data_IF_815378773746
#
_entry.id   IF_815378773746
#
_cell.length_a   1.000
_cell.length_b   1.000
_cell.length_c   1.000
_cell.angle_alpha   90.00
_cell.angle_beta   90.00
_cell.angle_gamma   90.00
#
_symmetry.space_group_name_H-M   'P 1'
#
loop_
_entity.id
_entity.type
_entity.pdbx_description
1 polymer ?
#
# COMPACT_ATOMS: atom_id res chain seq x y z
N UNK A 1 -9.31 17.57 6.91
CA UNK A 1 -7.71 16.54 6.34
C UNK A 1 -7.04 16.75 7.00
N UNK A 2 -5.80 16.12 7.33
CA UNK A 2 -4.82 16.11 8.13
C UNK A 2 -3.59 16.64 7.64
N UNK A 3 -2.82 17.68 7.73
CA UNK A 3 -2.23 18.54 6.85
C UNK A 3 -0.62 18.34 7.32
N UNK A 4 -0.77 18.52 9.02
CA UNK A 4 0.63 19.06 9.47
C UNK A 4 1.64 17.71 9.85
N UNK A 5 1.09 16.70 9.64
CA UNK A 5 1.35 15.12 10.17
C UNK A 5 2.18 14.51 8.81
N UNK A 6 1.66 14.91 7.84
CA UNK A 6 1.76 14.48 6.76
C UNK A 6 3.48 14.50 5.97
N UNK A 7 4.10 15.90 6.54
CA UNK A 7 5.21 16.81 6.08
C UNK A 7 6.28 15.82 7.27
N UNK A 8 6.05 15.17 8.14
CA UNK A 8 6.73 14.60 8.99
C UNK A 8 6.95 12.52 8.49
N UNK A 9 5.27 12.23 8.10
CA UNK A 9 5.15 10.62 7.28
C UNK A 9 5.77 10.55 6.67
N UNK A 10 5.44 11.56 5.52
CA UNK A 10 6.56 11.42 3.84
C UNK A 10 7.86 11.38 3.68
N UNK A 11 8.79 11.31 4.96
CA UNK A 11 10.12 10.97 4.97
C UNK A 11 10.01 9.67 5.51
N UNK A 12 10.59 8.54 4.49
CA UNK A 12 10.87 7.40 5.19
C UNK A 12 12.36 7.27 6.12
N UNK A 13 12.09 6.70 7.43
CA UNK A 13 13.18 6.56 8.27
C UNK A 13 13.90 5.36 7.86
N UNK A 14 15.18 5.72 7.59
CA UNK A 14 16.06 5.02 7.38
C UNK A 14 16.99 4.06 9.00
N UNK A 15 17.03 5.19 9.30
CA UNK A 15 18.09 4.97 11.03
C UNK A 15 17.20 5.40 11.84
N UNK A 16 17.18 4.23 12.96
CA UNK A 16 16.61 4.76 14.14
C UNK A 16 17.80 4.93 15.65
N UNK A 17 17.64 5.75 15.50
CA UNK A 17 19.01 6.55 16.88
C UNK A 17 18.61 5.58 17.75
N UNK A 18 19.26 4.90 18.92
CA UNK A 18 18.77 3.70 19.99
C UNK A 18 19.66 4.83 21.18
N UNK A 19 20.46 5.65 20.76
CA UNK A 19 21.28 6.13 21.58
C UNK A 19 20.80 7.46 22.42
N UNK A 20 20.25 7.97 21.91
CA UNK A 20 19.31 9.38 22.19
C UNK A 20 18.27 9.29 23.11
N UNK A 21 17.09 8.05 22.47
CA UNK A 21 16.39 7.73 23.37
C UNK A 21 15.78 6.73 23.74
N UNK A 22 14.76 6.37 24.94
CA UNK A 22 14.89 4.87 25.13
C UNK A 22 13.43 4.55 24.31
N UNK A 23 13.70 4.38 23.45
CA UNK A 23 13.24 3.70 22.07
C UNK A 23 12.64 2.14 22.26
N UNK A 24 11.29 2.19 23.11
CA UNK A 24 10.96 0.48 22.95
C UNK A 24 10.38 0.15 21.38
N UNK A 25 10.27 -1.08 20.96
CA UNK A 25 9.54 -1.70 20.50
C UNK A 25 8.19 -1.59 20.12
N UNK A 26 7.39 -0.70 21.08
CA UNK A 26 6.53 -0.35 21.23
C UNK A 26 5.79 1.14 20.51
N UNK A 27 6.55 1.83 20.77
CA UNK A 27 7.25 3.16 20.22
C UNK A 27 7.05 3.00 18.36
N UNK A 28 8.25 2.11 17.68
CA UNK A 28 7.89 1.69 16.83
C UNK A 28 6.69 1.73 15.85
N UNK A 29 5.98 0.50 16.31
CA UNK A 29 4.62 0.07 16.26
C UNK A 29 3.53 1.22 15.81
N UNK A 30 3.39 1.84 17.06
CA UNK A 30 2.72 2.85 17.49
C UNK A 30 2.85 4.34 16.33
N UNK A 31 4.01 4.69 16.02
CA UNK A 31 4.28 5.53 15.24
C UNK A 31 3.44 4.84 13.73
N UNK A 32 4.25 3.78 13.13
CA UNK A 32 4.08 3.23 12.08
C UNK A 32 1.93 2.95 11.91
N UNK A 33 1.77 2.62 13.27
CA UNK A 33 -0.24 2.65 13.43
C UNK A 33 -0.87 3.64 13.07
N UNK A 34 -0.62 4.55 14.03
CA UNK A 34 -0.81 6.00 13.82
C UNK A 34 -1.32 6.58 12.46
N UNK A 35 0.15 6.00 12.11
CA UNK A 35 1.31 7.26 10.67
C UNK A 35 -0.06 6.57 9.63
N UNK A 36 -0.22 5.42 9.23
CA UNK A 36 -1.12 4.37 8.85
C UNK A 36 -2.87 4.91 8.79
N UNK A 37 -3.20 5.62 9.87
CA UNK A 37 -4.25 6.25 10.44
C UNK A 37 -4.75 7.58 9.44
N UNK A 38 -3.65 8.50 9.62
CA UNK A 38 -3.68 10.01 9.19
C UNK A 38 -3.63 9.64 7.81
N UNK A 39 -3.04 8.64 7.11
CA UNK A 39 -3.15 7.99 6.04
C UNK A 39 -4.21 7.40 5.10
N UNK A 40 -5.19 6.65 5.77
CA UNK A 40 -6.19 6.76 5.91
C UNK A 40 -6.99 7.70 6.07
N UNK A 41 -6.90 8.76 6.55
CA UNK A 41 -8.10 9.64 6.69
C UNK A 41 -8.04 10.71 5.59
N UNK A 42 -6.69 10.38 5.25
CA UNK A 42 -6.09 11.60 3.80
C UNK A 42 -6.24 10.87 2.48
N UNK A 43 -7.09 9.59 2.59
CA UNK A 43 -7.18 8.42 1.61
C UNK A 43 -6.00 8.38 0.46
N UNK A 44 -4.81 8.31 1.29
CA UNK A 44 -3.52 7.77 0.80
C UNK A 44 -3.99 6.20 1.39
N UNK A 45 -4.45 5.50 0.37
CA UNK A 45 -4.54 4.20 1.07
C UNK A 45 -2.81 3.38 0.77
N UNK A 46 -2.46 3.52 -0.26
CA UNK A 46 -0.85 3.47 -0.76
C UNK A 46 0.18 3.22 0.22
N UNK A 47 0.56 4.55 0.51
CA UNK A 47 1.17 4.51 1.75
C UNK A 47 0.56 4.15 2.64
N UNK A 48 -0.92 4.21 3.47
CA UNK A 48 -1.05 3.58 4.57
C UNK A 48 -1.12 2.11 4.57
N UNK A 49 -0.93 1.31 3.35
CA UNK A 49 -0.82 -0.09 3.27
C UNK A 49 0.60 -0.37 3.80
N UNK A 50 1.20 0.06 3.23
CA UNK A 50 2.99 0.57 3.60
C UNK A 50 2.94 0.65 5.09
N UNK A 51 2.81 1.61 5.80
CA UNK A 51 2.61 1.60 7.12
C UNK A 51 1.92 0.37 8.13
N UNK A 52 0.77 -0.08 7.61
CA UNK A 52 0.54 -1.28 7.98
C UNK A 52 1.26 -2.07 7.95
N UNK A 53 1.86 -2.73 6.87
CA UNK A 53 2.22 -3.75 6.43
C UNK A 53 3.84 -3.36 6.93
N UNK A 54 4.64 -2.78 7.38
CA UNK A 54 5.28 -2.74 8.81
C UNK A 54 5.28 -3.46 10.40
N UNK A 55 4.18 -2.42 10.33
CA UNK A 55 3.45 -2.59 11.49
C UNK A 55 2.90 -4.30 11.89
N UNK A 56 2.94 -4.69 10.59
CA UNK A 56 2.24 -6.39 10.66
C UNK A 56 3.64 -7.89 10.86
N UNK A 57 4.62 -6.84 10.34
CA UNK A 57 5.56 -7.65 9.63
C UNK A 57 6.51 -7.51 10.84
N UNK A 58 6.44 -6.80 11.80
CA UNK A 58 7.35 -6.55 12.71
C UNK A 58 7.86 -7.39 14.16
N UNK A 59 9.23 -7.80 13.74
CA UNK A 59 9.53 -9.24 14.65
C UNK A 59 8.65 -9.37 16.19
N UNK A 60 8.47 -10.39 16.41
CA UNK A 60 7.68 -11.10 17.49
C UNK A 60 8.27 -11.97 18.04
N UNK A 61 8.32 -11.73 19.66
CA UNK A 61 9.74 -12.69 20.30
C UNK A 61 9.02 -14.01 20.86
N UNK A 62 7.15 -13.89 21.15
CA UNK A 62 6.35 -14.85 21.88
C UNK A 62 5.19 -14.61 21.26
N UNK A 63 4.44 -13.48 21.79
CA UNK A 63 3.27 -13.27 21.59
C UNK A 63 2.93 -11.98 20.88
N UNK A 64 1.80 -12.05 20.24
CA UNK A 64 1.78 -10.90 19.00
C UNK A 64 0.75 -9.47 19.67
N UNK A 65 1.75 -8.56 19.59
CA UNK A 65 0.82 -7.45 20.00
C UNK A 65 -0.97 -7.09 19.52
N UNK A 66 -1.37 -6.18 20.18
CA UNK A 66 -2.52 -6.14 20.16
C UNK A 66 -2.83 -5.16 19.09
N UNK A 67 -1.46 -4.14 18.75
CA UNK A 67 -1.53 -3.64 17.55
C UNK A 67 -1.34 -4.11 16.46
N UNK A 68 -0.23 -5.07 16.17
CA UNK A 68 -0.70 -5.46 14.87
C UNK A 68 -1.68 -6.24 14.85
N UNK A 69 -2.74 -6.98 15.47
CA UNK A 69 -3.90 -7.51 14.97
C UNK A 69 -4.81 -6.48 14.53
N UNK A 70 -4.68 -5.49 14.94
CA UNK A 70 -5.60 -3.78 15.09
C UNK A 70 -4.95 -3.49 13.59
N UNK A 71 -3.97 -3.47 13.27
CA UNK A 71 -3.48 -3.37 11.73
C UNK A 71 -3.27 -4.49 10.32
N UNK A 72 -3.61 -5.57 11.32
CA UNK A 72 -3.91 -6.48 10.10
C UNK A 72 -5.45 -6.71 9.74
N UNK A 73 -6.56 -5.95 10.71
CA UNK A 73 -7.90 -5.72 10.25
C UNK A 73 -8.13 -5.16 9.53
N UNK A 74 -7.38 -3.60 10.21
CA UNK A 74 -7.10 -2.46 8.94
C UNK A 74 -6.60 -2.56 7.70
N UNK A 75 -5.64 -3.32 7.38
CA UNK A 75 -4.99 -3.27 6.27
C UNK A 75 -5.58 -4.14 5.26
N UNK A 76 -6.38 -5.56 5.31
CA UNK A 76 -7.68 -6.35 4.68
C UNK A 76 -8.49 -4.84 4.19
N UNK A 77 -9.14 -3.93 5.41
CA UNK A 77 -10.02 -3.26 4.82
C UNK A 77 -9.68 -2.15 3.46
N UNK A 78 -8.75 -2.04 3.95
CA UNK A 78 -7.40 -0.83 2.81
C UNK A 78 -7.36 -1.34 1.69
N UNK A 79 -6.90 -2.66 1.29
CA UNK A 79 -6.69 -3.22 0.19
C UNK A 79 -7.79 -3.40 -0.65
N UNK A 80 -9.06 -3.88 0.24
CA UNK A 80 -10.22 -3.82 -0.75
C UNK A 80 -10.63 -2.35 -0.95
N UNK A 81 -10.29 -1.48 -0.21
CA UNK A 81 -10.91 0.09 -0.80
C UNK A 81 -9.73 0.32 -1.67
N UNK A 82 -8.79 0.59 -1.35
CA UNK A 82 -7.44 0.76 -2.31
C UNK A 82 -7.22 0.31 -3.52
N UNK A 83 -6.80 -0.78 -3.41
CA UNK A 83 -6.50 -1.88 -4.53
C UNK A 83 -7.92 -2.97 -5.27
N UNK A 84 -8.66 -3.13 -4.25
CA UNK A 84 -10.06 -4.17 -4.72
C UNK A 84 -9.49 -5.22 -4.90
N UNK A 85 -8.69 -5.73 -4.21
CA UNK A 85 -8.54 -7.56 -3.72
C UNK A 85 -7.47 -6.97 -2.76
N UNK A 86 -7.18 -8.26 -1.58
CA UNK A 86 -6.23 -8.51 -0.65
C UNK A 86 -4.37 -8.67 -0.96
N UNK A 87 -3.58 -7.84 -1.01
CA UNK A 87 -2.32 -7.70 -1.33
C UNK A 87 -1.99 -8.47 -0.29
N UNK A 88 -0.84 -9.65 -1.00
CA UNK A 88 -0.14 -10.57 -0.21
C UNK A 88 0.64 -9.77 0.71
N UNK A 89 0.75 -10.60 2.14
CA UNK A 89 1.91 -9.30 2.92
C UNK A 89 3.34 -9.72 2.55
N UNK A 90 4.28 -9.03 2.93
CA UNK A 90 5.79 -9.65 2.31
C UNK A 90 6.10 -10.83 3.19
N UNK A 91 6.99 -11.16 2.32
CA UNK A 91 7.79 -12.67 1.78
C UNK A 91 8.29 -13.00 3.93
N UNK A 92 9.00 -11.82 3.98
CA UNK A 92 9.93 -11.76 5.10
C UNK A 92 8.83 -11.69 6.49
N UNK A 93 7.40 -11.37 6.45
CA UNK A 93 6.49 -11.45 7.54
C UNK A 93 6.38 -13.31 8.16
N UNK A 94 6.38 -13.14 9.45
CA UNK A 94 6.68 -14.51 10.37
C UNK A 94 5.49 -15.27 9.84
N UNK A 95 5.73 -16.25 9.32
CA UNK A 95 4.13 -17.31 9.40
C UNK A 95 3.56 -17.71 10.37
N UNK A 96 3.85 -17.54 11.55
CA UNK A 96 3.39 -17.36 12.60
C UNK A 96 2.21 -16.12 13.26
N UNK A 97 3.00 -14.79 12.48
CA UNK A 97 2.18 -13.91 12.98
C UNK A 97 0.82 -14.33 11.73
N UNK A 98 0.83 -14.22 11.01
CA UNK A 98 0.17 -14.25 9.29
C UNK A 98 -1.03 -15.37 9.90
N UNK A 99 -0.80 -16.57 10.07
CA UNK A 99 -1.67 -17.24 11.04
C UNK A 99 -2.72 -16.86 11.83
N UNK A 100 -1.83 -16.38 12.92
CA UNK A 100 -2.71 -15.62 14.38
C UNK A 100 -3.83 -14.55 13.77
N UNK A 101 -3.09 -13.63 13.24
CA UNK A 101 -3.79 -12.52 12.46
C UNK A 101 -4.90 -13.17 11.45
N UNK A 102 -4.81 -14.23 10.89
CA UNK A 102 -6.28 -14.89 10.05
C UNK A 102 -7.05 -15.15 10.78
N UNK A 103 -6.57 -15.87 12.43
CA UNK A 103 -7.65 -16.07 12.99
C UNK A 103 -8.16 -15.29 13.61
N UNK A 104 -7.86 -13.84 13.81
CA UNK A 104 -8.31 -13.21 14.70
C UNK A 104 -9.86 -12.20 13.76
N UNK A 105 -8.90 -12.33 12.65
CA UNK A 105 -10.05 -11.78 11.38
C UNK A 105 -10.62 -12.53 10.38
N UNK A 106 -11.08 -13.38 10.92
CA UNK A 106 -11.78 -14.62 10.21
C UNK A 106 -13.09 -13.53 8.90
N UNK A 107 -14.16 -12.64 10.31
CA UNK A 107 -14.85 -12.52 9.69
C UNK A 107 -14.46 -10.99 8.52
N UNK A 108 -13.44 -10.60 8.12
CA UNK A 108 -12.74 -9.72 7.76
C UNK A 108 -12.25 -10.16 6.37
N UNK A 109 -11.83 -11.72 6.86
CA UNK A 109 -11.55 -12.22 5.38
C UNK A 109 -12.88 -13.03 4.79
N UNK A 110 -14.03 -13.26 5.61
CA UNK A 110 -15.30 -13.49 4.87
C UNK A 110 -15.70 -12.28 3.44
N UNK A 111 -15.56 -11.13 4.49
CA UNK A 111 -15.71 -10.05 3.37
C UNK A 111 -14.53 -9.88 2.01
N UNK A 112 -13.42 -10.45 2.14
CA UNK A 112 -12.62 -10.47 0.94
C UNK A 112 -12.36 -11.67 0.04
N UNK A 113 -13.60 -12.58 0.62
CA UNK A 113 -13.69 -13.72 -0.45
C UNK A 113 -15.16 -12.90 -1.21
N UNK A 114 -16.23 -12.84 -0.83
CA UNK A 114 -17.32 -11.92 -0.99
C UNK A 114 -17.15 -10.65 -2.57
N UNK A 115 -16.23 -9.71 -1.81
CA UNK A 115 -15.43 -8.81 -2.70
C UNK A 115 -14.64 -9.47 -3.75
N UNK A 116 -13.75 -10.32 -4.03
CA UNK A 116 -13.20 -11.30 -4.79
C UNK A 116 -14.20 -11.94 -5.95
N UNK A 117 -15.18 -12.35 -5.72
CA UNK A 117 -16.38 -13.11 -6.35
C UNK A 117 -17.35 -11.71 -6.91
N UNK A 118 -17.49 -10.27 -6.00
CA UNK A 118 -17.63 -9.19 -6.59
C UNK A 118 -19.20 -9.93 -6.43
N UNK A 119 -19.53 -10.38 -5.35
CA UNK A 119 -21.15 -10.95 -4.70
C UNK A 119 -21.49 -9.67 -3.89
N UNK A 120 -22.13 -8.79 -3.69
CA UNK A 120 -22.81 -7.65 -3.67
C UNK A 120 -23.81 -7.77 -1.96
N UNK A 121 -24.24 -8.82 -2.44
CA UNK A 121 -25.87 -9.30 -1.35
C UNK A 121 -24.68 -10.23 -0.28
N UNK A 122 -23.54 -10.65 -0.45
CA UNK A 122 -22.70 -11.65 0.38
C UNK A 122 -22.09 -10.33 1.27
N UNK A 123 -21.46 -10.07 0.25
CA UNK A 123 -21.24 -8.41 0.99
C UNK A 123 -22.09 -7.99 2.72
N UNK A 124 -22.58 -7.42 2.11
CA UNK A 124 -23.92 -6.71 2.90
C UNK A 124 -24.44 -8.33 3.84
N UNK A 125 -24.90 -8.94 3.75
CA UNK A 125 -25.05 -10.21 4.80
C UNK A 125 -24.01 -9.95 5.68
N UNK A 126 -22.32 -10.37 5.48
CA UNK A 126 -21.95 -10.75 6.35
C UNK A 126 -21.74 -8.96 7.58
N UNK A 127 -21.79 -7.69 6.69
CA UNK A 127 -21.46 -6.16 7.10
C UNK A 127 -22.70 -6.60 7.98
N UNK A 128 -23.36 -7.03 7.73
CA UNK A 128 -25.23 -6.40 8.81
C UNK A 128 -25.21 -7.51 10.17
N UNK A 129 -24.83 -9.19 9.70
CA UNK A 129 -24.43 -10.27 10.69
C UNK A 129 -23.51 -9.90 11.64
N UNK A 130 -22.56 -9.13 10.93
CA UNK A 130 -21.25 -9.24 12.08
C UNK A 130 -21.06 -7.37 12.74
N UNK A 131 -21.92 -6.63 12.25
CA UNK A 131 -22.09 -5.33 12.58
C UNK A 131 -21.45 -4.83 13.97
N UNK A 132 -21.67 -5.36 15.21
CA UNK A 132 -21.20 -5.48 16.35
C UNK A 132 -19.67 -5.37 16.36
N UNK A 133 -19.33 -6.20 16.21
CA UNK A 133 -17.68 -6.89 16.01
C UNK A 133 -17.22 -5.54 14.78
N UNK A 134 -17.00 -4.71 13.77
CA UNK A 134 -17.35 -3.85 13.36
C UNK A 134 -17.40 -2.61 13.99
N UNK A 135 -18.36 -2.36 14.76
CA UNK A 135 -18.73 -1.24 15.60
C UNK A 135 -17.55 -1.66 17.19
N UNK A 136 -17.21 -2.18 17.75
CA UNK A 136 -16.13 -2.62 18.35
C UNK A 136 -14.80 -2.27 18.05
N UNK A 137 -14.65 -2.40 16.93
CA UNK A 137 -13.67 -2.33 16.21
C UNK A 137 -13.17 -1.23 15.72
N UNK A 138 -14.63 -0.04 15.53
CA UNK A 138 -14.95 0.97 14.85
C UNK A 138 -14.08 1.41 13.21
N UNK A 139 -14.98 0.32 12.98
CA UNK A 139 -14.73 0.19 11.46
C UNK A 139 -15.63 -0.33 10.22
N UNK A 140 -16.76 0.90 11.02
CA UNK A 140 -18.08 0.91 9.82
C UNK A 140 -17.96 1.63 9.25
N UNK A 141 -17.05 2.63 9.27
CA UNK A 141 -16.83 4.11 8.35
C UNK A 141 -15.91 3.27 6.98
N UNK A 142 -14.60 2.31 7.15
CA UNK A 142 -14.25 1.71 6.57
C UNK A 142 -14.96 0.46 5.59
N UNK A 143 -15.93 -0.22 6.44
CA UNK A 143 -16.82 -1.36 5.66
C UNK A 143 -17.69 -0.56 4.59
N UNK A 144 -18.45 0.43 5.04
CA UNK A 144 -19.13 1.34 4.03
C UNK A 144 -18.82 1.59 2.55
N UNK A 145 -16.85 2.42 2.99
CA UNK A 145 -16.15 2.58 2.22
C UNK A 145 -15.47 1.44 0.89
N UNK A 146 -15.49 0.38 1.67
CA UNK A 146 -15.28 -1.52 0.69
C UNK A 146 -16.46 -1.22 0.14
N UNK A 147 -17.50 -1.68 0.72
CA UNK A 147 -18.87 -1.54 0.11
C UNK A 147 -19.03 -0.37 -1.59
N UNK A 148 -18.53 0.61 -1.29
CA UNK A 148 -18.63 1.52 -2.38
C UNK A 148 -17.40 1.14 -3.47
N UNK A 149 -16.35 0.67 -2.69
CA UNK A 149 -15.37 0.02 -3.87
C UNK A 149 -15.44 -0.59 -4.89
N UNK A 150 -16.33 -1.70 -4.26
CA UNK A 150 -17.08 -3.13 -4.18
C UNK A 150 -18.03 -2.73 -5.52
N UNK A 151 -18.52 -1.40 -5.28
CA UNK A 151 -19.49 -1.10 -6.50
C UNK A 151 -19.10 -0.60 -7.71
N UNK A 152 -17.63 0.24 -7.25
CA UNK A 152 -16.78 0.83 -8.47
C UNK A 152 -16.21 -0.43 -9.37
N UNK A 153 -16.10 -1.51 -8.61
CA UNK A 153 -15.09 -2.62 -8.92
C UNK A 153 -16.62 -3.39 -9.75
N UNK A 154 -17.41 -3.49 -9.45
CA UNK A 154 -19.09 -4.47 -10.50
C UNK A 154 -19.02 -3.32 -11.69
N UNK A 155 -18.81 -2.22 -11.68
CA UNK A 155 -19.52 -1.17 -13.04
C UNK A 155 -18.36 -1.22 -13.76
N UNK A 156 -16.38 -0.96 -12.96
CA UNK A 156 -15.45 -1.18 -13.88
C UNK A 156 -14.96 -2.41 -14.68
N UNK A 157 -15.78 -3.70 -14.22
CA UNK A 157 -16.31 -5.11 -14.93
C UNK A 157 -17.20 -5.00 -15.92
N UNK A 158 -18.28 -3.64 -15.92
CA UNK A 158 -19.25 -3.33 -16.88
C UNK A 158 -18.62 -3.05 -18.00
N UNK A 159 -17.83 -1.98 -17.73
CA UNK A 159 -16.92 -0.90 -18.89
C UNK A 159 -16.44 -2.21 -20.02
N UNK A 160 -15.89 -3.66 -19.39
CA UNK A 160 -14.87 -4.04 -19.96
C UNK A 160 -15.86 -4.93 -21.15
N UNK A 161 -17.39 -4.91 -21.07
CA UNK A 161 -18.09 -5.67 -21.81
C UNK A 161 -19.15 -5.12 -22.42
N UNK A 162 -19.26 -3.65 -22.08
CA UNK A 162 -20.37 -2.79 -23.02
C UNK A 162 -19.31 -1.52 -23.29
N UNK A 163 -19.70 -1.21 -24.82
CA UNK A 163 -19.31 0.14 -25.00
C UNK A 163 -19.96 0.82 -25.13
N UNK A 164 -21.53 0.53 -25.15
CA UNK A 164 -22.44 1.46 -24.65
C UNK A 164 -23.41 0.42 -23.93
N UNK A 165 -23.96 1.45 -22.83
CA UNK A 165 -25.39 0.52 -21.52
C UNK A 165 -26.45 1.68 -21.36
N UNK A 166 -27.41 1.32 -21.18
CA UNK A 166 -28.39 1.88 -20.76
C UNK A 166 -28.39 2.24 -19.37
N UNK A 167 -28.34 2.92 -18.06
CA UNK A 167 -28.24 3.62 -17.37
C UNK A 167 -29.02 2.79 -16.44
N UNK A 168 -30.43 2.67 -16.78
CA UNK A 168 -31.31 1.81 -16.48
C UNK A 168 -31.09 0.01 -16.00
N UNK A 169 -30.50 -0.05 -17.17
CA UNK A 169 -29.62 -1.85 -17.40
C UNK A 169 -28.95 -1.73 -16.63
N UNK A 170 -27.66 -1.24 -16.77
CA UNK A 170 -26.98 -1.23 -15.88
C UNK A 170 -26.72 -1.28 -14.54
N UNK A 171 -27.89 -0.06 -13.68
CA UNK A 171 -28.39 -0.68 -12.20
C UNK A 171 -29.21 -1.82 -12.20
N UNK A 172 -29.65 -2.43 -13.00
CA UNK A 172 -30.53 -3.76 -12.76
C UNK A 172 -29.29 -4.68 -12.75
N UNK A 173 -28.50 -4.58 -13.52
CA UNK A 173 -27.23 -5.79 -13.51
C UNK A 173 -26.31 -5.58 -12.67
N UNK A 174 -26.41 -4.07 -11.68
CA UNK A 174 -25.24 -3.88 -10.76
C UNK A 174 -26.16 -4.74 -8.94
N UNK A 175 -27.45 -4.41 -9.47
CA UNK A 175 -28.52 -4.97 -7.63
C UNK A 175 -28.62 -3.68 -7.07
N UNK A 176 -29.21 -3.60 -6.38
CA UNK A 176 -29.33 -2.82 -5.36
C UNK A 176 -28.97 -1.36 -5.35
N UNK A 177 -29.15 -1.30 -6.71
CA UNK A 177 -28.52 0.46 -6.81
C UNK A 177 -29.81 1.11 -7.71
N UNK A 178 -29.97 2.14 -7.28
CA UNK A 178 -30.93 3.00 -8.44
C UNK A 178 -30.60 3.94 -9.36
N UNK A 179 -31.51 3.88 -10.18
CA UNK A 179 -30.24 4.51 -11.67
C UNK A 179 -29.67 5.88 -11.03
N UNK A 180 -30.25 6.89 -10.34
CA UNK A 180 -30.24 8.05 -9.72
C UNK A 180 -28.68 7.41 -8.85
N UNK A 181 -28.51 6.77 -7.82
CA UNK A 181 -27.54 7.00 -7.12
C UNK A 181 -26.66 6.08 -7.80
N UNK A 182 -26.50 5.27 -9.43
CA UNK A 182 -25.43 4.95 -10.06
C UNK A 182 -24.88 6.26 -10.92
N UNK A 183 -26.05 7.17 -11.53
CA UNK A 183 -25.11 8.73 -12.32
C UNK A 183 -24.24 9.46 -11.29
N UNK A 184 -24.63 9.02 -9.82
CA UNK A 184 -24.02 9.86 -9.23
C UNK A 184 -22.59 9.43 -8.93
N UNK A 185 -22.62 7.71 -8.94
CA UNK A 185 -21.71 6.88 -8.27
C UNK A 185 -20.34 7.43 -10.22
N UNK A 186 -21.50 7.04 -11.20
CA UNK A 186 -20.58 7.38 -12.44
C UNK A 186 -19.89 8.77 -12.29
N UNK A 187 -20.66 9.83 -12.31
CA UNK A 187 -20.00 11.05 -12.43
C UNK A 187 -19.03 11.37 -11.52
N UNK A 188 -19.05 10.40 -10.09
CA UNK A 188 -17.83 10.37 -9.35
C UNK A 188 -16.28 9.87 -10.12
N UNK A 189 -16.71 8.96 -10.94
CA UNK A 189 -15.95 8.21 -11.18
C UNK A 189 -15.19 8.23 -12.40
N UNK A 190 -15.86 9.26 -13.43
CA UNK A 190 -15.19 10.20 -14.64
C UNK A 190 -14.77 11.25 -13.85
N UNK A 191 -14.87 12.47 -12.52
CA UNK A 191 -14.06 13.06 -12.49
C UNK A 191 -13.02 12.90 -11.40
N UNK A 192 -12.70 11.63 -11.06
CA UNK A 192 -11.41 11.04 -10.69
C UNK A 192 -10.68 10.51 -11.85
N UNK A 193 -10.95 10.73 -13.19
CA UNK A 193 -10.52 9.65 -14.21
C UNK A 193 -10.16 8.07 -13.38
N UNK A 194 -10.97 7.16 -12.84
CA UNK A 194 -11.17 5.97 -12.63
C UNK A 194 -12.05 5.57 -14.02
N UNK A 195 -12.43 6.05 -14.65
CA UNK A 195 -13.38 5.58 -15.82
C UNK A 195 -13.49 6.93 -17.24
N UNK A 196 -13.06 6.49 -18.68
CA UNK A 196 -13.26 7.33 -19.17
C UNK A 196 -14.66 6.94 -19.97
N UNK A 197 -15.99 7.65 -20.00
CA UNK A 197 -17.39 8.01 -19.89
C UNK A 197 -18.08 8.99 -19.82
N UNK A 198 -18.76 8.92 -21.26
CA UNK A 198 -19.79 10.00 -21.49
C UNK A 198 -21.44 9.12 -20.90
N UNK A 199 -22.16 10.53 -20.42
CA UNK A 199 -23.44 10.33 -20.53
C UNK A 199 -24.18 11.09 -21.48
N UNK A 200 -24.82 10.38 -22.55
CA UNK A 200 -25.92 10.63 -23.54
C UNK A 200 -27.59 10.76 -22.74
N UNK A 201 -28.27 11.62 -23.65
CA UNK A 201 -29.52 11.25 -23.51
C UNK A 201 -30.45 11.21 -25.02
N UNK A 202 -31.28 9.96 -25.22
CA UNK A 202 -31.15 9.50 -26.77
C UNK A 202 -33.13 10.44 -26.93
N UNK A 203 -33.28 10.55 -28.02
CA UNK A 203 -34.41 10.64 -28.74
C UNK A 203 -35.40 10.34 -27.41
N UNK A 204 -35.59 9.30 -27.19
CA UNK A 204 -36.92 8.33 -26.10
C UNK A 204 -36.34 8.96 -24.47
N UNK A 205 -35.68 10.00 -24.56
CA UNK A 205 -35.27 10.55 -22.84
C UNK A 205 -34.94 9.06 -21.82
N UNK A 206 -33.73 7.92 -22.54
CA UNK A 206 -33.24 7.15 -21.58
C UNK A 206 -31.37 7.81 -21.88
N UNK A 207 -31.05 7.95 -20.63
CA UNK A 207 -29.97 8.34 -20.40
C UNK A 207 -29.01 7.20 -20.86
N UNK A 208 -27.83 6.87 -21.53
CA UNK A 208 -27.16 5.79 -21.86
C UNK A 208 -25.76 6.52 -22.05
N UNK A 209 -24.70 5.62 -21.04
CA UNK A 209 -23.46 5.47 -20.65
C UNK A 209 -22.45 4.64 -22.09
N UNK A 210 -21.76 5.72 -22.12
CA UNK A 210 -20.33 5.40 -23.80
C UNK A 210 -19.29 5.61 -22.48
N UNK A 211 -18.53 3.96 -22.74
CA UNK A 211 -17.56 4.21 -22.24
C UNK A 211 -16.34 4.41 -23.48
N UNK A 212 -15.47 5.07 -22.99
CA UNK A 212 -14.51 5.05 -24.06
C UNK A 212 -12.78 4.79 -23.36
N UNK A 213 -12.38 4.47 -24.17
CA UNK A 213 -10.78 4.12 -24.07
C UNK A 213 -9.72 4.49 -24.35
N UNK A 214 -9.95 5.67 -23.80
CA UNK A 214 -8.82 6.56 -24.28
C UNK A 214 -7.35 6.31 -23.06
N UNK A 215 -6.69 5.68 -23.63
CA UNK A 215 -5.37 5.59 -23.04
C UNK A 215 -4.26 6.61 -23.41
N UNK A 216 -4.30 8.07 -22.81
CA UNK A 216 -3.56 9.26 -22.82
C UNK A 216 -2.10 8.78 -23.18
N UNK A 217 -1.27 8.96 -24.36
CA UNK A 217 0.00 8.52 -24.47
C UNK A 217 0.97 9.44 -23.74
N UNK A 218 0.83 10.88 -23.36
CA UNK A 218 1.46 12.22 -22.93
C UNK A 218 1.56 11.38 -21.02
N UNK A 219 0.12 11.03 -20.80
CA UNK A 219 0.26 10.50 -19.13
C UNK A 219 1.14 9.19 -19.11
N UNK A 220 1.62 8.67 -20.19
CA UNK A 220 2.33 7.34 -19.95
C UNK A 220 3.59 7.93 -19.70
N UNK A 221 4.18 8.88 -20.52
CA UNK A 221 5.73 9.67 -20.77
C UNK A 221 5.76 10.20 -19.51
N UNK A 222 4.87 11.50 -18.58
CA UNK A 222 5.28 11.97 -17.76
C UNK A 222 5.28 11.24 -16.30
N UNK A 223 4.94 9.80 -16.14
CA UNK A 223 4.79 8.75 -15.21
C UNK A 223 6.60 8.14 -15.34
N UNK A 224 6.34 7.59 -16.60
CA UNK A 224 7.75 7.54 -16.66
C UNK A 224 8.94 8.39 -16.34
N UNK A 225 9.14 9.42 -16.49
CA UNK A 225 9.62 10.47 -16.40
C UNK A 225 9.85 10.75 -14.61
N UNK A 226 8.95 10.44 -14.07
CA UNK A 226 8.67 10.65 -12.25
C UNK A 226 9.47 9.39 -12.00
N UNK A 227 8.75 8.20 -13.11
CA UNK A 227 9.58 6.73 -12.19
C UNK A 227 11.33 6.52 -12.34
N UNK A 228 12.03 7.19 -13.78
CA UNK A 228 12.78 7.34 -13.54
C UNK A 228 13.66 8.28 -12.54
N UNK A 229 13.06 9.56 -12.17
CA UNK A 229 13.52 10.17 -11.32
C UNK A 229 13.50 9.46 -9.77
N UNK A 230 12.42 8.76 -9.66
CA UNK A 230 12.67 8.01 -8.57
C UNK A 230 13.59 7.19 -8.09
N UNK A 231 13.54 6.35 -9.23
CA UNK A 231 14.43 5.10 -9.59
C UNK A 231 16.55 5.90 -9.28
N UNK A 232 16.66 6.88 -9.82
CA UNK A 232 18.05 7.34 -9.98
C UNK A 232 17.90 7.76 -8.01
N UNK A 233 17.22 8.50 -7.81
CA UNK A 233 17.11 8.81 -6.31
C UNK A 233 17.30 7.68 -5.23
N UNK A 234 16.48 6.46 -5.36
CA UNK A 234 16.93 5.34 -4.98
C UNK A 234 18.24 4.44 -4.94
N UNK A 235 18.50 4.58 -6.21
CA UNK A 235 19.70 4.40 -6.43
C UNK A 235 21.24 5.44 -5.83
N UNK A 236 20.98 6.40 -5.88
CA UNK A 236 21.68 7.40 -4.96
C UNK A 236 21.91 7.04 -3.20
N UNK A 237 20.71 6.49 -3.30
CA UNK A 237 20.51 5.91 -1.68
C UNK A 237 21.20 4.93 -1.32
N UNK A 238 20.70 3.48 -2.39
CA UNK A 238 21.15 2.20 -2.33
C UNK A 238 22.70 2.77 -1.94
N UNK A 239 22.99 3.31 -2.85
CA UNK A 239 25.26 3.21 -3.72
C UNK A 239 25.64 3.95 -1.89
N UNK A 240 24.68 4.92 -1.61
CA UNK A 240 25.22 5.31 0.03
C UNK A 240 25.33 4.87 1.11
N UNK A 241 23.65 3.68 1.11
CA UNK A 241 23.84 3.02 2.41
C UNK A 241 24.99 1.47 2.21
N UNK A 242 25.27 1.57 0.50
CA UNK A 242 26.21 0.35 0.54
C UNK A 242 28.11 0.65 0.83
N UNK A 243 28.02 1.99 0.98
CA UNK A 243 29.50 2.51 1.48
C UNK A 243 29.44 2.45 2.85
N UNK A 244 28.09 2.97 3.41
CA UNK A 244 28.29 2.49 5.06
C UNK A 244 28.35 1.23 5.63
N UNK A 245 27.60 0.77 4.38
CA UNK A 245 28.22 -0.91 5.35
C UNK A 245 29.85 -1.52 5.19
N UNK A 246 30.16 -1.09 4.11
CA UNK A 246 31.58 -1.66 3.90
C UNK A 246 32.38 -0.94 4.38
N UNK A 247 32.62 0.47 5.38
CA UNK A 247 32.81 1.43 6.17
C UNK A 247 32.48 0.24 7.64
N UNK A 248 31.21 -0.50 7.82
CA UNK A 248 31.39 -1.24 8.88
C UNK A 248 32.58 -1.81 9.33
N UNK A 249 32.79 -1.94 10.29
CA UNK A 249 34.27 -2.69 11.68
C UNK A 249 33.69 -4.08 11.44
N UNK A 250 32.58 -4.61 12.20
CA UNK A 250 31.92 -5.57 12.20
C UNK A 250 31.83 -6.47 10.56
N UNK A 251 31.03 -5.60 9.80
CA UNK A 251 30.85 -6.46 8.72
C UNK A 251 32.64 -6.49 7.61
N UNK A 252 33.40 -5.90 7.81
CA UNK A 252 34.66 -6.76 7.34
C UNK A 252 35.39 -6.75 8.07
N UNK A 253 35.32 -7.21 9.28
CA UNK A 253 36.10 -8.37 9.88
C UNK A 253 35.32 -9.71 9.64
N UNK A 254 34.03 -9.69 9.76
CA UNK A 254 33.53 -11.13 8.74
C UNK A 254 33.35 -10.99 7.48
N UNK A 255 33.57 -10.46 6.72
CA UNK A 255 33.71 -10.59 5.23
C UNK A 255 35.53 -11.11 5.15
N UNK A 256 36.52 -10.64 6.02
CA UNK A 256 37.84 -10.94 6.05
C UNK A 256 37.99 -12.57 6.69
N UNK A 257 37.04 -13.15 7.79
CA UNK A 257 36.61 -14.21 8.16
C UNK A 257 36.46 -15.11 7.67
N UNK A 258 35.69 -15.00 6.43
CA UNK A 258 35.04 -16.22 5.56
C UNK A 258 35.99 -15.88 3.99
N UNK A 259 36.27 -14.79 3.83
CA UNK A 259 37.69 -15.26 3.19
C UNK A 259 38.78 -15.67 3.28
N UNK A 260 39.15 -16.23 4.60
CA UNK A 260 40.24 -16.93 5.00
C UNK A 260 40.05 -18.27 5.44
N UNK A 261 38.76 -18.56 5.63
CA UNK A 261 38.01 -19.72 6.13
C UNK A 261 37.63 -21.12 5.14
N UNK A 262 37.37 -20.07 4.31
CA UNK A 262 36.09 -20.94 3.22
C UNK A 262 36.86 -22.23 2.82
N UNK A 263 35.95 -23.39 2.47
CA UNK A 263 36.54 -24.54 1.64
C UNK A 263 35.62 -24.51 0.89
N UNK A 264 36.52 -24.19 -0.08
CA UNK A 264 36.85 -24.26 -1.84
C UNK A 264 36.62 -22.59 -2.38
N UNK A 265 37.34 -22.54 -3.77
CA UNK A 265 37.71 -21.13 -3.98
C UNK A 265 36.67 -20.79 -4.22
N UNK A 266 36.79 -19.33 -4.15
CA UNK A 266 35.72 -18.02 -4.46
C UNK A 266 37.13 -17.00 -5.03
N UNK A 267 37.98 -17.23 -5.24
CA UNK A 267 39.42 -16.72 -5.52
C UNK A 267 39.52 -16.61 -7.05
N UNK A 268 38.59 -16.35 -8.01
CA UNK A 268 39.08 -16.40 -9.21
C UNK A 268 38.25 -15.75 -10.38
N UNK A 269 36.92 -15.15 -9.75
CA UNK A 269 35.98 -13.93 -10.56
C UNK A 269 35.63 -12.65 -10.13
N UNK A 270 36.18 -12.05 -9.05
CA UNK A 270 35.95 -10.87 -8.80
C UNK A 270 37.26 -10.19 -7.89
N UNK A 271 37.85 -10.10 -8.70
CA UNK A 271 39.59 -9.43 -8.83
C UNK A 271 39.65 -8.41 -9.89
N UNK A 272 39.53 -7.31 -9.69
CA UNK A 272 39.01 -5.92 -10.17
C UNK A 272 37.74 -4.97 -10.46
N UNK A 273 37.44 -5.19 -9.22
CA UNK A 273 36.73 -3.85 -9.24
C UNK A 273 37.50 -2.75 -8.09
N UNK A 274 38.57 -2.39 -8.37
CA UNK A 274 39.19 -1.76 -7.35
C UNK A 274 38.20 -0.40 -6.61
N UNK A 275 38.01 -0.69 -5.34
CA UNK A 275 37.21 0.32 -4.87
C UNK A 275 37.95 1.69 -4.65
N UNK A 276 37.73 2.24 -5.57
CA UNK A 276 38.37 3.55 -5.45
C UNK A 276 38.29 4.68 -4.41
N UNK A 277 38.44 4.67 -3.39
CA UNK A 277 38.65 5.31 -1.95
C UNK A 277 38.91 6.97 -2.53
N UNK A 278 38.05 7.86 -2.42
CA UNK A 278 38.87 8.78 -2.65
C UNK A 278 39.59 9.49 -1.72
N UNK A 279 40.63 9.30 -1.95
CA UNK A 279 41.40 10.33 -0.88
C UNK A 279 41.56 11.85 -0.97
N UNK A 280 40.10 12.26 -0.09
CA UNK A 280 39.78 13.90 0.17
C UNK A 280 41.09 14.46 0.80
N UNK A 281 42.18 15.06 0.21
CA UNK A 281 42.64 15.82 0.73
C UNK A 281 42.51 17.34 0.92
N UNK A 282 40.91 17.61 1.02
CA UNK A 282 40.38 18.80 0.94
C UNK A 282 39.76 19.15 2.64
N UNK A 283 40.25 18.10 3.42
CA UNK A 283 40.01 18.36 4.63
C UNK A 283 41.08 19.12 6.05
N UNK A 284 42.24 19.53 5.29
CA UNK A 284 42.86 20.54 5.92
C UNK A 284 43.12 21.84 5.45
N UNK A 285 41.96 22.19 5.84
CA UNK A 285 41.52 23.78 5.74
C UNK A 285 40.61 24.15 6.74
N UNK A 286 40.66 24.25 7.57
CA UNK A 286 39.33 24.46 8.71
C UNK A 286 39.28 24.33 9.66
N UNK A 287 40.21 24.55 10.13
CA UNK A 287 40.65 25.16 12.02
C UNK A 287 41.45 26.23 11.78
N UNK A 288 41.00 26.97 11.98
CA UNK A 288 41.27 28.51 12.56
C UNK A 288 39.90 29.76 12.44
N UNK A 289 39.86 30.08 14.17
CA UNK A 289 39.14 30.97 14.30
C UNK A 289 37.52 30.83 14.33
#
# INVERSE_FOLDING_TARGET
MYTYPLQLLDYDIETIDTTKNDLDIQSVLEYYFYGSMVYIANKNFVRALDFLSIVISAPTQKLLSAIQIAAYKKYVLVCLIGEGQMRPLPKYTASTVEKVCKSQAVVYLQLVDAFKDTNIRMFQDIASRSSTIFENDKHIGLIKQCFQSLLRKKIKELTKVYITVGLNEMAKKIENISPKELELILIEMINQKQISASISITEQLTKMVHFNDDDEEEERQSKLEESILNLSTINNRISYMDKLEGLNRDFQTKYMTLSSTGPGGISEHFVDEEMELPVDEEAKSSFAV
#
